data_IF_160152595705
#
_entry.id   IF_160152595705
#
_cell.length_a   1.000
_cell.length_b   1.000
_cell.length_c   1.000
_cell.angle_alpha   90.00
_cell.angle_beta   90.00
_cell.angle_gamma   90.00
#
_symmetry.space_group_name_H-M   'P 1'
#
loop_
_entity.id
_entity.type
_entity.pdbx_description
1 polymer ?
#
# COMPACT_ATOMS: atom_id res chain seq x y z
N UNK A 1 50.53 33.70 13.30
CA UNK A 1 49.00 34.08 14.10
C UNK A 1 48.46 32.73 14.48
N UNK A 2 47.21 32.95 15.15
CA UNK A 2 47.33 32.35 16.10
C UNK A 2 47.11 30.61 15.70
N UNK A 3 46.80 29.50 16.82
CA UNK A 3 46.34 28.22 17.34
C UNK A 3 45.36 27.83 17.87
N UNK A 4 44.47 27.16 17.36
CA UNK A 4 43.69 26.47 18.44
C UNK A 4 43.13 24.88 17.56
N UNK A 5 43.57 24.09 17.42
CA UNK A 5 43.47 22.79 18.77
C UNK A 5 42.33 22.80 19.44
N UNK A 6 41.41 21.83 18.82
CA UNK A 6 40.74 20.55 20.17
C UNK A 6 39.37 20.99 20.52
N UNK A 7 38.83 19.63 20.40
CA UNK A 7 37.50 19.24 21.03
C UNK A 7 36.16 20.17 21.93
N UNK A 8 35.16 19.64 20.92
CA UNK A 8 33.93 19.42 22.18
C UNK A 8 33.06 18.39 21.55
N UNK A 9 33.26 17.12 21.92
CA UNK A 9 32.31 15.72 22.18
C UNK A 9 31.13 16.01 22.98
N UNK A 10 30.34 16.23 22.48
CA UNK A 10 28.72 16.50 23.32
C UNK A 10 27.83 15.33 22.96
N UNK A 11 28.27 14.47 23.18
CA UNK A 11 26.64 13.57 23.95
C UNK A 11 25.74 13.28 24.11
N UNK A 12 24.49 12.75 24.22
CA UNK A 12 23.57 13.30 24.36
C UNK A 12 22.62 14.16 23.17
N UNK A 13 21.61 13.32 22.58
CA UNK A 13 19.92 12.61 23.28
C UNK A 13 20.09 11.80 21.95
N UNK A 14 19.26 10.71 22.18
CA UNK A 14 18.38 9.67 21.52
C UNK A 14 17.29 10.20 20.55
N UNK A 15 16.95 10.32 19.43
CA UNK A 15 15.99 10.80 19.18
C UNK A 15 15.81 9.46 18.13
N UNK A 16 15.35 8.25 18.48
CA UNK A 16 13.80 7.30 18.60
C UNK A 16 14.05 6.76 17.36
N UNK A 17 15.21 6.09 17.04
CA UNK A 17 14.88 4.49 16.22
C UNK A 17 14.06 3.40 16.51
N UNK A 18 13.07 3.57 16.79
CA UNK A 18 12.32 2.37 17.74
C UNK A 18 12.29 1.56 16.17
N UNK A 19 13.16 0.67 16.15
CA UNK A 19 13.31 -0.60 15.49
C UNK A 19 13.30 -1.45 16.98
N UNK A 20 11.73 -1.54 17.06
CA UNK A 20 11.21 -2.30 18.04
C UNK A 20 11.71 -4.19 17.89
N UNK A 21 12.86 -4.64 18.19
CA UNK A 21 13.63 -5.47 18.27
C UNK A 21 13.28 -6.46 19.48
N UNK A 22 11.93 -6.85 19.65
CA UNK A 22 11.40 -8.13 20.64
C UNK A 22 12.33 -8.99 20.82
N UNK A 23 13.29 -8.36 21.67
CA UNK A 23 13.84 -9.72 22.41
C UNK A 23 13.04 -10.87 23.49
N UNK A 24 13.44 -11.76 22.98
CA UNK A 24 12.77 -13.43 23.19
C UNK A 24 13.28 -13.27 24.67
N UNK A 25 12.19 -12.44 26.09
CA UNK A 25 12.76 -13.16 27.26
C UNK A 25 11.70 -14.03 27.32
N UNK A 26 12.37 -15.56 27.45
CA UNK A 26 11.69 -16.51 27.94
C UNK A 26 11.52 -16.53 29.89
N UNK A 27 10.74 -16.39 30.49
CA UNK A 27 10.05 -17.35 31.53
C UNK A 27 9.14 -16.84 31.92
N UNK A 28 8.11 -18.21 32.11
CA UNK A 28 6.74 -17.91 33.11
C UNK A 28 5.47 -17.82 32.46
N UNK A 29 4.71 -18.85 32.31
CA UNK A 29 3.76 -19.28 32.45
C UNK A 29 2.30 -18.52 32.08
N UNK A 30 1.41 -19.01 31.28
CA UNK A 30 -0.24 -19.31 30.91
C UNK A 30 -0.44 -18.40 29.46
N UNK A 31 -1.19 -18.44 28.68
CA UNK A 31 -2.49 -18.38 28.44
C UNK A 31 -2.70 -16.87 27.95
N UNK A 32 -1.96 -16.09 27.01
CA UNK A 32 -2.31 -15.31 26.26
C UNK A 32 -1.57 -15.51 24.47
N UNK A 33 -2.34 -16.32 23.78
CA UNK A 33 -2.89 -16.33 22.62
C UNK A 33 -2.68 -15.25 22.27
N UNK A 34 -2.25 -14.08 22.49
CA UNK A 34 -2.57 -12.66 21.56
C UNK A 34 -2.92 -12.23 20.49
N UNK A 35 -3.41 -12.40 20.16
CA UNK A 35 -4.67 -11.98 18.85
C UNK A 35 -3.34 -10.94 17.95
N UNK A 36 -2.01 -11.02 17.54
CA UNK A 36 -1.42 -10.25 17.16
C UNK A 36 -2.43 -9.64 15.89
N UNK A 37 -2.88 -8.31 15.73
CA UNK A 37 -3.93 -7.98 14.93
C UNK A 37 -2.47 -7.17 13.82
N UNK A 38 -2.38 -8.03 12.96
CA UNK A 38 -1.80 -7.50 11.95
C UNK A 38 -1.70 -6.01 11.26
N UNK A 39 -0.95 -4.76 11.48
CA UNK A 39 -1.25 -3.32 11.65
C UNK A 39 -0.70 -3.08 10.25
N UNK A 40 0.03 -3.66 9.51
CA UNK A 40 1.13 -3.54 8.48
C UNK A 40 0.25 -2.84 7.69
N UNK A 41 0.61 -1.99 7.06
CA UNK A 41 0.22 -1.73 5.47
C UNK A 41 1.14 -2.79 4.74
N UNK A 42 0.30 -3.44 3.56
CA UNK A 42 0.91 -4.62 2.64
C UNK A 42 0.95 -3.88 0.89
N UNK A 43 2.40 -4.26 0.47
CA UNK A 43 2.32 -3.77 -1.14
C UNK A 43 2.47 -4.53 -1.69
N UNK A 44 1.02 -4.66 -2.77
CA UNK A 44 0.90 -5.43 -3.38
C UNK A 44 1.24 -5.05 -5.20
N UNK A 45 2.37 -5.43 -5.64
CA UNK A 45 2.24 -5.44 -7.41
C UNK A 45 1.45 -6.17 -8.13
N UNK A 46 0.51 -5.89 -8.31
CA UNK A 46 -0.52 -6.52 -9.38
C UNK A 46 -0.01 -7.22 -10.87
N UNK A 47 -0.35 -8.21 -10.74
CA UNK A 47 -0.08 -8.11 -12.73
C UNK A 47 -1.27 -7.90 -13.19
N UNK A 48 -0.93 -7.13 -14.63
CA UNK A 48 -1.82 -6.38 -15.12
C UNK A 48 -2.90 -8.18 -16.27
N UNK A 49 -3.85 -8.51 -15.64
CA UNK A 49 -4.92 -9.70 -16.04
C UNK A 49 -6.08 -8.30 -16.76
N UNK A 50 -5.91 -6.80 -16.53
CA UNK A 50 -6.40 -6.28 -16.91
C UNK A 50 -6.87 -5.30 -17.81
N UNK A 51 -6.02 -5.77 -19.12
CA UNK A 51 -5.84 -4.61 -20.27
C UNK A 51 -7.06 -4.36 -21.19
N UNK A 52 -8.41 -5.42 -21.10
CA UNK A 52 -9.15 -5.07 -21.73
C UNK A 52 -9.82 -3.81 -21.37
N UNK A 53 -9.90 -3.18 -20.22
CA UNK A 53 -10.55 -1.72 -19.18
C UNK A 53 -9.58 -1.27 -19.70
N UNK A 54 -8.01 -1.31 -20.40
CA UNK A 54 -7.12 -0.13 -20.73
C UNK A 54 -6.53 -0.42 -22.21
N UNK A 55 -7.34 -0.67 -23.54
CA UNK A 55 -6.65 -1.10 -24.67
C UNK A 55 -6.02 0.25 -25.33
N UNK A 56 -5.88 1.28 -24.63
CA UNK A 56 -5.16 2.57 -25.24
C UNK A 56 -4.04 2.84 -24.61
N UNK A 57 -4.03 2.64 -23.02
CA UNK A 57 -2.76 2.78 -22.27
C UNK A 57 -1.64 1.75 -22.38
N UNK A 58 -0.37 2.75 -22.20
CA UNK A 58 0.82 2.06 -22.52
C UNK A 58 1.59 2.36 -21.10
N UNK A 59 2.50 0.74 -21.31
CA UNK A 59 3.26 0.84 -19.88
C UNK A 59 3.00 0.72 -18.41
N UNK A 60 1.44 0.06 -18.54
CA UNK A 60 0.44 0.32 -17.26
C UNK A 60 1.19 -0.49 -15.86
N UNK A 61 1.25 -0.33 -15.04
CA UNK A 61 1.58 -0.56 -13.45
C UNK A 61 0.45 -0.34 -12.63
N UNK A 62 0.29 -1.38 -11.72
CA UNK A 62 -0.62 -1.75 -10.84
C UNK A 62 -0.30 -1.79 -9.33
N UNK A 63 -0.54 -1.04 -8.54
CA UNK A 63 -0.40 -1.69 -7.30
C UNK A 63 -1.74 -1.08 -6.39
N UNK A 64 -1.47 -2.15 -5.24
CA UNK A 64 -2.43 -2.04 -4.47
C UNK A 64 -1.53 -1.97 -2.73
N UNK A 65 -2.26 -1.18 -1.75
CA UNK A 65 -1.54 -0.63 -0.51
C UNK A 65 -2.87 -1.29 0.33
N UNK A 66 -2.75 -2.05 1.42
CA UNK A 66 -3.73 -2.75 1.97
C UNK A 66 -3.38 -2.33 3.63
N UNK A 67 -4.43 -2.04 4.54
CA UNK A 67 -4.17 -1.96 5.72
C UNK A 67 -5.41 -3.19 6.27
N UNK A 68 -4.77 -4.48 6.96
CA UNK A 68 -5.77 -5.13 6.74
C UNK A 68 -6.71 -4.59 8.68
N UNK A 69 -6.28 -4.17 9.38
CA UNK A 69 -6.87 -3.47 10.56
C UNK A 69 -7.83 -2.82 10.44
N UNK A 70 -7.23 -1.86 9.73
CA UNK A 70 -8.44 -1.07 8.90
C UNK A 70 -9.26 -0.81 8.09
N UNK A 71 -8.94 -1.84 6.95
CA UNK A 71 -9.79 -2.27 5.93
C UNK A 71 -9.69 -1.31 4.91
N UNK A 72 -8.59 -0.28 4.85
CA UNK A 72 -8.57 0.82 3.78
C UNK A 72 -7.50 -0.23 2.94
N UNK A 73 -7.91 0.19 1.32
CA UNK A 73 -7.26 0.26 0.28
C UNK A 73 -7.04 1.28 -0.40
N UNK A 74 -5.76 1.12 -1.31
CA UNK A 74 -5.16 2.53 -2.42
C UNK A 74 -4.76 1.42 -3.11
N UNK A 75 -5.59 1.82 -4.66
CA UNK A 75 -5.32 1.66 -5.45
C UNK A 75 -4.55 2.38 -6.35
N UNK A 76 -3.29 2.28 -7.06
CA UNK A 76 -2.20 2.93 -7.90
C UNK A 76 -2.61 2.22 -9.44
N UNK A 77 -2.94 3.37 -9.97
CA UNK A 77 -3.05 2.88 -11.78
C UNK A 77 -1.90 3.81 -12.26
N UNK A 78 -1.02 3.29 -12.67
CA UNK A 78 0.11 4.00 -13.68
C UNK A 78 0.16 3.68 -15.42
N UNK A 79 0.33 4.54 -15.72
CA UNK A 79 0.86 4.27 -16.99
C UNK A 79 1.54 5.91 -17.84
N UNK A 80 1.62 5.74 -19.37
CA UNK A 80 2.23 6.66 -19.77
C UNK A 80 1.62 7.54 -19.97
N UNK A 81 1.92 8.62 -19.65
CA UNK A 81 1.39 10.30 -19.60
C UNK A 81 0.55 10.49 -20.98
N UNK A 82 1.08 10.62 -22.09
CA UNK A 82 0.79 10.70 -23.86
C UNK A 82 -0.77 9.62 -23.92
N UNK A 83 -0.66 8.39 -22.73
CA UNK A 83 -1.87 7.59 -23.48
C UNK A 83 -3.01 7.20 -22.15
N UNK A 84 -2.50 8.18 -21.66
CA UNK A 84 -3.80 8.71 -19.96
C UNK A 84 -4.72 8.77 -20.59
N UNK A 85 -5.69 7.79 -20.01
CA UNK A 85 -7.57 8.43 -20.31
C UNK A 85 -7.93 7.60 -18.85
N UNK A 86 -9.24 8.70 -18.50
CA UNK A 86 -9.28 8.54 -17.05
C UNK A 86 -10.68 8.00 -16.44
N UNK A 87 -11.18 7.73 -17.60
CA UNK A 87 -11.91 6.70 -17.71
C UNK A 87 -11.48 5.24 -17.79
N UNK A 88 -10.31 4.64 -18.69
CA UNK A 88 -9.95 3.27 -18.69
C UNK A 88 -9.19 3.05 -17.12
N UNK A 89 -8.46 4.37 -16.49
CA UNK A 89 -7.98 4.13 -15.27
C UNK A 89 -8.57 3.66 -13.99
N UNK A 90 -10.15 4.54 -14.39
CA UNK A 90 -11.56 4.60 -13.21
C UNK A 90 -11.59 2.94 -13.53
N UNK A 91 -12.42 2.64 -14.49
CA UNK A 91 -12.82 1.36 -14.99
C UNK A 91 -11.75 0.25 -14.24
N UNK A 92 -10.20 0.06 -14.70
CA UNK A 92 -9.17 -1.05 -14.46
C UNK A 92 -9.35 -1.12 -12.38
N UNK A 93 -9.43 0.55 -12.23
CA UNK A 93 -9.66 0.33 -10.79
C UNK A 93 -10.36 -0.18 -9.96
N UNK A 94 -11.50 -0.15 -10.51
CA UNK A 94 -12.91 -0.65 -10.16
C UNK A 94 -12.73 -2.27 -10.26
N UNK A 95 -12.68 -2.86 -11.57
CA UNK A 95 -11.92 -4.38 -12.02
C UNK A 95 -11.41 -4.76 -10.90
N UNK A 96 -10.39 -4.28 -10.45
CA UNK A 96 -8.99 -4.32 -9.82
C UNK A 96 -9.41 -4.81 -8.22
N UNK A 97 -10.54 -3.37 -7.86
CA UNK A 97 -11.51 -4.07 -6.03
C UNK A 97 -11.92 -4.55 -6.13
N UNK A 98 -12.93 -5.02 -7.52
CA UNK A 98 -14.01 -6.27 -7.04
C UNK A 98 -13.36 -7.54 -7.47
N UNK A 99 -11.94 -7.55 -8.43
CA UNK A 99 -11.26 -8.83 -7.57
C UNK A 99 -10.55 -9.17 -6.32
N UNK A 100 -10.53 -7.79 -5.88
CA UNK A 100 -9.51 -8.18 -4.09
C UNK A 100 -10.76 -8.23 -3.24
N UNK A 101 -11.88 -7.50 -3.82
CA UNK A 101 -12.96 -7.84 -2.94
C UNK A 101 -13.53 -9.08 -2.85
N UNK A 102 -13.75 -9.89 -3.87
CA UNK A 102 -13.90 -11.05 -3.78
C UNK A 102 -12.92 -12.12 -2.89
N UNK A 103 -11.69 -12.01 -3.22
CA UNK A 103 -10.43 -12.64 -2.79
C UNK A 103 -10.47 -12.56 -1.45
N UNK A 104 -10.49 -11.68 -0.82
CA UNK A 104 -10.77 -11.17 0.25
C UNK A 104 -12.30 -11.35 1.23
N UNK A 105 -13.17 -11.59 0.65
CA UNK A 105 -14.23 -12.06 1.24
C UNK A 105 -15.32 -11.30 1.65
N UNK A 106 -15.13 -9.80 1.22
CA UNK A 106 -16.13 -8.60 1.65
C UNK A 106 -17.04 -8.82 0.56
N UNK A 107 -18.23 -7.97 1.48
CA UNK A 107 -19.76 -8.89 0.89
C UNK A 107 -20.16 -6.93 0.51
N UNK A 108 -19.72 -6.08 1.45
CA UNK A 108 -20.49 -4.52 1.07
C UNK A 108 -19.58 -4.18 -0.05
N UNK A 109 -19.89 -3.07 -0.71
CA UNK A 109 -19.04 -2.28 -1.52
C UNK A 109 -18.45 -1.22 -0.73
N UNK A 110 -17.04 -0.89 -1.12
CA UNK A 110 -16.56 -0.26 -0.18
C UNK A 110 -16.95 1.35 -0.54
N UNK A 111 -16.36 2.06 0.71
CA UNK A 111 -17.08 3.60 0.82
C UNK A 111 -15.25 4.63 0.53
N UNK A 112 -15.99 5.65 -0.06
CA UNK A 112 -14.48 6.15 -0.66
C UNK A 112 -14.28 7.36 0.45
N UNK A 113 -12.65 6.84 1.10
CA UNK A 113 -11.97 7.55 1.97
C UNK A 113 -11.88 8.91 1.16
N UNK A 114 -11.51 9.31 0.59
CA UNK A 114 -10.79 10.91 -0.01
C UNK A 114 -11.38 10.25 -1.57
N UNK A 115 -11.58 11.73 -2.43
CA UNK A 115 -11.42 11.99 -3.80
C UNK A 115 -10.43 11.38 -4.53
N UNK A 116 -10.31 10.84 -5.48
CA UNK A 116 -9.40 9.99 -6.18
C UNK A 116 -9.16 11.23 -7.27
N UNK A 117 -7.61 11.01 -6.93
CA UNK A 117 -6.54 12.02 -7.43
C UNK A 117 -5.67 11.20 -8.96
N UNK A 118 -5.61 12.34 -9.56
CA UNK A 118 -4.21 12.01 -10.79
C UNK A 118 -3.17 13.06 -10.95
N UNK A 119 -1.53 12.25 -10.58
CA UNK A 119 -0.58 13.15 -10.64
C UNK A 119 -0.22 12.58 -11.51
N UNK A 120 0.82 13.99 -12.43
CA UNK A 120 1.90 13.90 -13.42
C UNK A 120 3.06 13.63 -13.00
N UNK A 121 4.36 13.08 -12.88
CA UNK A 121 5.92 13.08 -13.04
C UNK A 121 6.01 12.38 -14.38
N UNK A 122 8.35 12.74 -14.15
CA UNK A 122 8.73 12.35 -15.40
C UNK A 122 9.42 11.50 -14.22
N UNK A 123 10.31 10.10 -14.97
CA UNK A 123 11.26 9.71 -14.51
C UNK A 123 12.15 9.88 -14.88
N UNK A 124 13.34 9.94 -14.01
CA UNK A 124 14.10 10.55 -13.96
C UNK A 124 15.60 9.93 -14.76
N UNK A 125 15.41 8.58 -15.44
CA UNK A 125 16.08 8.12 -16.32
C UNK A 125 15.91 8.18 -17.87
N UNK A 126 14.41 7.99 -17.88
CA UNK A 126 14.14 7.78 -19.64
C UNK A 126 13.35 9.45 -19.97
N UNK A 127 13.44 10.75 -18.91
CA UNK A 127 12.60 11.82 -19.46
C UNK A 127 11.07 11.16 -19.96
N UNK A 128 10.46 10.17 -19.57
CA UNK A 128 9.64 9.65 -20.08
C UNK A 128 8.29 10.24 -18.99
N UNK A 129 7.18 10.97 -19.44
CA UNK A 129 6.02 11.30 -18.39
C UNK A 129 5.19 10.22 -17.92
N UNK A 130 4.70 10.09 -17.42
CA UNK A 130 3.86 9.12 -16.46
C UNK A 130 2.64 9.89 -15.82
N UNK A 131 1.62 8.98 -15.50
CA UNK A 131 0.18 9.08 -14.99
C UNK A 131 0.14 8.01 -14.11
N UNK A 132 -0.52 8.79 -12.99
CA UNK A 132 -0.76 8.07 -11.60
C UNK A 132 -2.06 8.46 -11.28
N UNK A 133 -2.92 7.52 -11.68
CA UNK A 133 -4.48 7.70 -11.08
C UNK A 133 -4.50 7.01 -9.76
N UNK A 134 -5.38 7.68 -8.76
CA UNK A 134 -5.12 6.49 -7.28
C UNK A 134 -6.59 7.01 -7.02
N UNK A 135 -7.18 5.78 -6.41
CA UNK A 135 -8.62 5.47 -5.29
C UNK A 135 -7.97 5.30 -3.68
N UNK A 136 -8.83 5.35 -3.23
CA UNK A 136 -8.39 5.35 -2.05
C UNK A 136 -9.92 5.05 -1.02
N UNK A 137 -10.12 3.85 -0.72
CA UNK A 137 -11.42 3.32 -0.56
C UNK A 137 -11.33 2.39 1.15
N UNK A 138 -12.47 2.52 1.71
CA UNK A 138 -12.07 1.28 2.60
C UNK A 138 -13.40 0.56 2.76
N UNK A 139 -13.10 -0.68 3.21
CA UNK A 139 -14.36 -2.00 3.53
C UNK A 139 -14.46 -1.79 4.91
N UNK A 140 -15.66 -1.76 5.10
CA UNK A 140 -16.11 -1.52 6.95
C UNK A 140 -16.43 -2.44 7.17
N UNK A 141 -16.63 -3.79 6.67
CA UNK A 141 -16.66 -5.07 7.27
C UNK A 141 -14.97 -5.91 7.39
N UNK A 142 -15.48 -6.92 8.63
CA UNK A 142 -13.82 -7.64 8.33
C UNK A 142 -14.18 -8.71 7.37
N UNK A 143 -12.95 -8.88 6.82
CA UNK A 143 -12.83 -9.57 5.52
C UNK A 143 -13.34 -11.48 6.17
N UNK A 144 -13.87 -11.80 5.35
CA UNK A 144 -14.55 -13.21 5.71
C UNK A 144 -13.40 -14.45 5.41
N UNK A 145 -12.34 -14.58 6.51
CA UNK A 145 -11.60 -15.97 5.95
C UNK A 145 -12.48 -17.18 5.82
N UNK A 146 -13.13 -18.02 5.04
CA UNK A 146 -13.93 -18.94 5.11
C UNK A 146 -13.00 -19.93 5.83
N UNK A 147 -13.46 -20.77 6.94
CA UNK A 147 -12.88 -21.67 7.27
C UNK A 147 -11.89 -22.74 6.13
N UNK A 148 -10.85 -23.12 6.15
CA UNK A 148 -10.38 -23.72 5.26
C UNK A 148 -10.68 -25.54 5.25
N UNK A 149 -11.67 -25.95 4.35
CA UNK A 149 -11.96 -27.69 4.23
C UNK A 149 -11.02 -28.16 4.68
N UNK A 150 -10.56 -28.16 5.60
CA UNK A 150 -9.28 -29.26 5.91
C UNK A 150 -10.36 -30.53 5.21
N UNK A 151 -9.29 -31.16 3.86
CA UNK A 151 -9.41 -32.29 3.64
C UNK A 151 -8.29 -33.56 3.82
#
# INVERSE_FOLDING_TARGET
>A
MKKIFTMCTIALLAFGAAFAQVSKSSNGGLEALDSYVDTSTQYLTIEDNYAEFHPHAKSVQLTLEYTPYEGTVRVFYTCSAPSYDQGEAMNTVDAVLEDFQSEQGFHTKPIFVKKDRTSYFKLKDSNLRMATYRRWVQYTEKPFKAPKADN
#
